data_IF_494194130161
#
_entry.id   IF_494194130161
#
_cell.length_a   1.000
_cell.length_b   1.000
_cell.length_c   1.000
_cell.angle_alpha   90.00
_cell.angle_beta   90.00
_cell.angle_gamma   90.00
#
_symmetry.space_group_name_H-M   'P 1'
#
loop_
_entity.id
_entity.type
_entity.pdbx_description
1 polymer ?
#
# COMPACT_ATOMS: atom_id res chain seq x y z
N UNK A 1 -3.45 10.14 16.56
CA UNK A 1 -2.64 10.94 17.53
C UNK A 1 -1.19 11.33 16.55
N UNK A 2 -0.61 10.87 15.90
CA UNK A 2 0.88 10.94 15.77
C UNK A 2 0.69 12.47 14.71
N UNK A 3 -0.18 12.85 14.30
CA UNK A 3 0.12 14.83 13.15
C UNK A 3 -0.24 15.38 14.78
N UNK A 4 -0.85 14.88 15.72
CA UNK A 4 -1.02 15.80 17.05
C UNK A 4 0.24 16.02 17.64
N UNK A 5 1.20 15.25 17.87
CA UNK A 5 2.49 14.65 18.43
C UNK A 5 3.25 15.68 17.97
N UNK A 6 3.51 16.36 16.71
CA UNK A 6 4.25 16.82 15.84
C UNK A 6 3.67 18.94 15.92
N UNK A 7 5.05 19.40 16.51
CA UNK A 7 5.03 20.66 16.07
C UNK A 7 4.46 21.73 14.62
N UNK A 8 5.46 20.88 13.79
CA UNK A 8 4.81 21.41 12.10
C UNK A 8 4.20 20.96 11.71
N UNK A 9 2.73 20.52 12.48
CA UNK A 9 1.85 19.93 11.86
C UNK A 9 0.53 20.29 12.15
N UNK A 10 -0.82 21.19 11.79
CA UNK A 10 -1.49 21.25 12.79
C UNK A 10 -3.23 20.31 11.86
N UNK A 11 -3.73 19.21 12.24
CA UNK A 11 -4.61 18.79 12.27
C UNK A 11 -6.17 20.12 12.66
N UNK A 12 -6.79 20.18 10.46
CA UNK A 12 -7.58 21.60 11.71
C UNK A 12 -9.11 20.79 10.95
N UNK A 13 -8.98 19.70 10.21
CA UNK A 13 -10.33 19.24 9.23
C UNK A 13 -10.45 17.63 9.57
N UNK A 14 -11.39 17.01 9.34
CA UNK A 14 -11.73 15.55 9.29
C UNK A 14 -12.74 15.40 8.13
N UNK A 15 -12.47 14.37 7.48
CA UNK A 15 -14.03 13.39 6.53
C UNK A 15 -13.94 12.54 6.72
N UNK A 16 -14.65 12.09 7.42
CA UNK A 16 -15.26 10.77 7.64
C UNK A 16 -16.66 11.02 8.63
N UNK A 17 -17.41 9.78 7.59
CA UNK A 17 -19.17 9.60 8.16
C UNK A 17 -19.11 8.98 9.36
N UNK A 18 -18.64 8.42 10.14
CA UNK A 18 -18.20 7.75 11.50
C UNK A 18 -17.75 8.53 12.14
N UNK A 19 -17.00 9.66 11.68
CA UNK A 19 -16.89 10.67 13.65
C UNK A 19 -17.10 11.35 13.94
N UNK A 20 -17.57 10.94 14.96
CA UNK A 20 -18.87 11.92 16.06
C UNK A 20 -18.11 12.77 17.15
N UNK A 21 -16.83 13.22 16.99
CA UNK A 21 -16.43 14.54 17.80
C UNK A 21 -16.55 15.53 17.44
N UNK A 22 -16.11 16.63 17.98
CA UNK A 22 -16.70 18.22 18.29
C UNK A 22 -15.20 19.04 18.42
N UNK A 23 -14.21 18.18 18.03
CA UNK A 23 -12.72 18.87 18.26
C UNK A 23 -12.17 19.57 16.89
N UNK A 24 -12.90 18.94 15.86
CA UNK A 24 -12.69 19.24 14.37
C UNK A 24 -13.63 20.14 13.79
N UNK A 25 -13.36 20.68 12.65
CA UNK A 25 -14.44 21.04 11.39
C UNK A 25 -14.30 19.96 11.00
N UNK A 26 -15.74 19.54 10.80
CA UNK A 26 -16.02 18.44 9.57
C UNK A 26 -16.67 18.63 8.63
N UNK A 27 -15.88 17.89 7.05
CA UNK A 27 -16.08 17.90 5.92
C UNK A 27 -17.56 17.25 5.78
N UNK A 28 -18.62 17.72 5.38
CA UNK A 28 -19.14 16.48 4.98
C UNK A 28 -19.20 16.07 3.31
N UNK A 29 -18.40 17.23 2.56
CA UNK A 29 -17.84 16.68 1.31
C UNK A 29 -16.37 17.35 0.98
N UNK A 30 -15.95 16.96 -0.31
CA UNK A 30 -14.63 17.41 -0.39
C UNK A 30 -14.32 18.43 -1.38
N UNK A 31 -14.88 18.88 -1.31
CA UNK A 31 -15.10 19.55 -2.98
C UNK A 31 -14.76 20.91 -2.73
N UNK A 32 -14.75 21.64 -1.54
CA UNK A 32 -13.99 22.91 -1.00
C UNK A 32 -13.29 22.93 0.30
N UNK A 33 -12.14 22.53 0.15
CA UNK A 33 -11.11 22.09 1.08
C UNK A 33 -10.17 23.01 0.93
N UNK A 34 -9.97 23.97 2.10
CA UNK A 34 -9.78 24.96 2.77
C UNK A 34 -8.08 25.17 3.48
N UNK A 35 -8.04 23.40 3.55
CA UNK A 35 -6.89 23.43 4.26
C UNK A 35 -5.59 23.17 3.09
N UNK A 36 -4.06 23.34 3.68
CA UNK A 36 -3.47 23.51 2.81
C UNK A 36 -2.47 21.97 2.13
N UNK A 37 -2.93 20.82 3.13
CA UNK A 37 -3.00 19.57 2.35
C UNK A 37 -3.62 18.24 3.33
N UNK A 38 -4.15 17.65 2.14
CA UNK A 38 -4.91 16.84 2.22
C UNK A 38 -3.68 15.06 2.44
N UNK A 39 -4.70 14.40 3.88
CA UNK A 39 -4.26 13.06 4.06
C UNK A 39 -5.18 12.38 3.28
N UNK A 40 -5.02 11.18 2.56
CA UNK A 40 -6.50 10.82 1.85
C UNK A 40 -6.31 9.17 1.85
N UNK A 41 -6.85 8.51 3.06
CA UNK A 41 -6.80 7.09 3.27
C UNK A 41 -8.31 6.18 3.88
N UNK A 42 -9.15 7.05 3.00
CA UNK A 42 -10.30 6.23 2.75
C UNK A 42 -10.51 5.06 2.36
N UNK A 43 -11.03 4.34 2.21
CA UNK A 43 -11.11 2.75 1.92
C UNK A 43 -10.98 2.75 -0.15
N UNK A 44 -11.19 1.73 -0.54
CA UNK A 44 -10.42 1.09 -1.77
C UNK A 44 -12.10 1.31 -2.63
N UNK A 45 -13.49 1.10 -1.97
CA UNK A 45 -14.51 1.65 -2.88
C UNK A 45 -14.91 2.98 -2.61
N UNK A 46 -14.09 3.87 -2.17
CA UNK A 46 -14.93 5.30 -2.40
C UNK A 46 -13.33 6.43 -2.78
N UNK A 47 -12.62 5.93 -2.79
CA UNK A 47 -10.92 6.64 -3.19
C UNK A 47 -11.05 7.02 -4.43
N UNK A 48 -11.56 6.62 -5.37
CA UNK A 48 -11.66 7.34 -6.35
C UNK A 48 -12.46 8.25 -6.50
N UNK A 49 -13.85 8.28 -6.12
CA UNK A 49 -14.71 9.39 -6.19
C UNK A 49 -14.61 10.81 -5.02
N UNK A 50 -13.66 10.43 -4.09
CA UNK A 50 -13.04 11.53 -2.73
C UNK A 50 -12.01 12.14 -3.59
N UNK A 51 -10.96 11.58 -4.56
CA UNK A 51 -9.54 12.02 -5.23
C UNK A 51 -10.46 12.71 -6.39
N UNK A 52 -11.69 12.49 -7.35
CA UNK A 52 -12.23 12.98 -7.64
C UNK A 52 -12.63 14.84 -7.42
N UNK A 53 -13.55 14.47 -6.02
CA UNK A 53 -13.75 15.66 -5.22
C UNK A 53 -12.86 16.47 -4.50
N UNK A 54 -11.81 16.36 -4.47
CA UNK A 54 -10.29 16.67 -3.63
C UNK A 54 -9.65 18.14 -4.84
N UNK A 55 -9.93 17.18 -6.28
CA UNK A 55 -9.18 17.43 -7.61
C UNK A 55 -10.43 19.17 -7.49
N UNK A 56 -10.96 19.80 -6.92
CA UNK A 56 -11.61 20.89 -7.20
C UNK A 56 -11.09 21.51 -5.84
N UNK A 57 -10.35 21.26 -5.05
CA UNK A 57 -9.53 22.38 -4.16
C UNK A 57 -7.90 22.46 -4.67
N UNK A 58 -7.38 23.37 -4.00
CA UNK A 58 -5.83 23.44 -4.27
C UNK A 58 -5.07 22.98 -3.30
N UNK A 59 -5.80 22.00 -2.78
CA UNK A 59 -4.50 21.59 -1.29
C UNK A 59 -3.65 20.79 -2.11
N UNK A 60 -2.62 20.67 -1.17
CA UNK A 60 -1.60 18.93 -1.87
C UNK A 60 -2.05 18.02 -1.44
N UNK A 61 -2.05 17.17 -2.26
CA UNK A 61 -2.85 15.92 -1.85
C UNK A 61 -1.75 14.68 -1.40
N UNK A 62 -1.92 14.09 -0.54
CA UNK A 62 -1.11 12.62 -0.06
C UNK A 62 -1.88 11.26 0.25
N UNK A 63 -1.96 10.91 -1.06
CA UNK A 63 -2.80 9.42 -0.80
C UNK A 63 -2.39 8.07 -0.78
N UNK A 64 -2.58 7.89 0.32
CA UNK A 64 -2.39 6.71 0.96
C UNK A 64 -3.13 5.01 1.12
N UNK A 65 -4.01 5.63 0.26
CA UNK A 65 -5.66 4.68 0.40
C UNK A 65 -4.77 3.92 -1.05
N UNK A 66 -4.92 2.37 -0.60
CA UNK A 66 -4.86 1.25 -1.82
C UNK A 66 -6.49 1.37 -2.76
N UNK A 67 -6.27 1.12 -3.89
CA UNK A 67 -7.39 0.52 -4.73
C UNK A 67 -7.54 1.91 -5.97
N UNK A 68 -6.59 3.03 -5.60
CA UNK A 68 -6.68 4.10 -6.54
C UNK A 68 -6.11 2.78 -8.18
N UNK A 69 -7.41 3.56 -8.90
CA UNK A 69 -7.48 2.71 -10.59
C UNK A 69 -6.05 3.94 -11.23
N UNK A 70 -6.11 2.94 -11.93
CA UNK A 70 -5.00 3.56 -13.50
C UNK A 70 -5.13 4.66 -14.17
N UNK A 71 -6.50 4.61 -14.45
CA UNK A 71 -7.44 5.69 -15.15
C UNK A 71 -6.53 7.22 -13.99
N UNK A 72 -7.20 7.37 -12.77
CA UNK A 72 -7.30 7.98 -12.00
C UNK A 72 -5.35 8.09 -11.72
N UNK A 73 -4.35 7.32 -11.44
CA UNK A 73 -2.95 7.41 -11.54
C UNK A 73 -2.54 8.01 -12.68
N UNK A 74 -3.16 7.93 -13.46
CA UNK A 74 -2.61 8.73 -15.12
C UNK A 74 -2.91 9.57 -15.07
N UNK A 75 -4.27 10.77 -14.64
CA UNK A 75 -4.48 11.75 -13.95
C UNK A 75 -4.28 12.70 -13.36
N UNK A 76 -3.64 12.14 -12.06
CA UNK A 76 -2.90 12.80 -11.24
C UNK A 76 -1.50 12.87 -11.59
N UNK A 77 -0.61 12.34 -12.52
CA UNK A 77 0.36 12.87 -13.28
C UNK A 77 0.42 13.97 -14.03
N UNK A 78 -1.04 14.70 -14.29
CA UNK A 78 -1.29 15.73 -15.11
C UNK A 78 -1.33 16.59 -14.40
N UNK A 79 -1.22 16.54 -13.28
CA UNK A 79 -1.56 17.79 -12.27
C UNK A 79 0.26 18.49 -11.72
N UNK A 80 0.26 19.63 -12.21
CA UNK A 80 1.24 20.40 -12.16
C UNK A 80 1.46 21.94 -11.28
N UNK A 81 0.01 21.92 -10.91
CA UNK A 81 -0.07 23.45 -10.00
C UNK A 81 -0.26 23.29 -8.46
N UNK A 82 0.01 21.93 -7.83
CA UNK A 82 0.54 21.64 -6.97
C UNK A 82 1.06 20.10 -6.31
N UNK A 83 0.88 19.46 -5.48
CA UNK A 83 2.01 18.65 -5.01
C UNK A 83 0.82 17.43 -4.83
N UNK A 84 1.11 16.68 -5.64
CA UNK A 84 0.26 15.12 -5.39
C UNK A 84 1.33 13.93 -5.19
N UNK A 85 0.87 12.86 -3.89
CA UNK A 85 1.62 11.96 -3.61
C UNK A 85 1.22 10.99 -3.36
N UNK A 86 1.28 9.57 -4.45
CA UNK A 86 0.72 8.38 -3.98
C UNK A 86 1.61 7.51 -3.39
N UNK A 87 1.51 6.78 -2.17
CA UNK A 87 1.91 6.71 -1.65
C UNK A 87 1.35 4.83 -1.36
N UNK A 88 1.90 3.83 -1.79
CA UNK A 88 0.86 2.37 -1.98
C UNK A 88 1.05 2.37 -1.09
N UNK A 89 2.22 2.26 0.43
CA UNK A 89 2.66 1.16 1.57
C UNK A 89 3.10 2.36 2.44
N UNK A 90 2.65 3.01 3.68
CA UNK A 90 3.36 4.00 4.56
C UNK A 90 3.82 2.72 5.77
N UNK A 91 4.01 1.33 5.60
CA UNK A 91 5.09 0.28 6.25
C UNK A 91 6.38 0.70 6.07
N UNK A 92 7.11 1.11 6.86
CA UNK A 92 8.61 1.30 6.87
C UNK A 92 9.12 0.00 6.69
N UNK A 93 9.13 -1.16 7.37
CA UNK A 93 9.24 -2.34 7.28
C UNK A 93 9.27 -3.05 6.13
N UNK A 94 7.96 -2.99 5.31
CA UNK A 94 7.60 -3.14 4.08
C UNK A 94 8.31 -1.93 2.85
N UNK A 95 8.88 -1.06 2.93
CA UNK A 95 9.54 -0.21 2.09
C UNK A 95 11.15 -0.92 2.65
N UNK A 96 11.29 -1.31 3.64
CA UNK A 96 12.81 -1.79 3.95
C UNK A 96 12.95 -3.03 3.09
N UNK A 97 12.01 -3.88 3.39
CA UNK A 97 11.65 -5.38 2.73
C UNK A 97 11.74 -5.05 1.08
N UNK A 98 11.40 -4.19 0.54
CA UNK A 98 11.01 -4.04 -1.09
C UNK A 98 12.51 -3.86 -1.48
N UNK A 99 13.23 -2.81 -0.97
CA UNK A 99 14.86 -2.26 -0.94
C UNK A 99 15.52 -3.09 -1.21
N UNK A 100 15.47 -3.97 0.15
CA UNK A 100 16.58 -5.53 0.27
C UNK A 100 16.22 -6.46 -0.43
N UNK A 101 14.75 -6.76 -0.96
CA UNK A 101 14.53 -7.79 -2.06
C UNK A 101 15.27 -7.50 -3.67
N UNK A 102 15.01 -6.48 -3.65
CA UNK A 102 15.46 -5.58 -4.79
C UNK A 102 17.07 -5.84 -4.99
N UNK A 103 17.86 -5.49 -4.01
CA UNK A 103 19.21 -5.86 -3.76
C UNK A 103 20.02 -7.44 -4.06
N UNK A 104 18.90 -8.24 -3.15
CA UNK A 104 19.06 -9.87 -3.05
C UNK A 104 18.76 -10.91 -4.62
N UNK A 105 17.71 -9.79 -5.44
CA UNK A 105 17.31 -10.18 -6.22
C UNK A 105 18.61 -10.55 -7.56
N UNK A 106 19.62 -10.03 -7.22
CA UNK A 106 20.69 -9.26 -7.79
C UNK A 106 21.43 -10.94 -7.84
N UNK A 107 21.24 -11.48 -6.69
CA UNK A 107 22.48 -12.70 -6.39
C UNK A 107 21.67 -14.18 -6.27
N UNK A 108 20.33 -13.80 -5.98
CA UNK A 108 19.95 -15.15 -5.99
C UNK A 108 18.82 -16.08 -7.36
N UNK A 109 18.81 -17.33 -7.34
CA UNK A 109 17.94 -17.75 -8.59
C UNK A 109 16.36 -17.89 -8.37
N UNK A 110 16.20 -17.74 -7.24
CA UNK A 110 14.62 -17.64 -7.20
C UNK A 110 13.93 -17.13 -5.77
N UNK A 111 12.59 -16.83 -5.70
CA UNK A 111 12.21 -15.62 -4.68
C UNK A 111 10.86 -16.40 -4.82
N UNK A 112 10.26 -16.76 -3.49
CA UNK A 112 8.93 -16.60 -2.87
C UNK A 112 8.30 -15.22 -2.26
N UNK A 113 7.29 -15.42 -2.00
CA UNK A 113 6.47 -13.98 -1.64
C UNK A 113 5.44 -14.87 -0.65
N UNK A 114 5.68 -14.54 0.90
CA UNK A 114 4.40 -15.44 1.54
C UNK A 114 3.73 -13.55 1.96
N UNK A 115 2.29 -13.96 2.15
CA UNK A 115 1.91 -12.67 2.75
C UNK A 115 0.51 -13.63 3.63
N UNK A 116 0.47 -13.15 5.03
CA UNK A 116 -0.21 -13.71 6.08
C UNK A 116 -1.25 -12.54 6.59
N UNK A 117 -2.36 -12.58 6.37
CA UNK A 117 -3.11 -11.29 7.39
C UNK A 117 -4.23 -12.61 8.25
N UNK A 118 -5.33 -11.66 8.62
CA UNK A 118 -6.64 -12.54 9.73
C UNK A 118 -7.80 -12.54 8.49
N UNK A 119 -8.19 -13.19 8.89
CA UNK A 119 -9.25 -14.16 7.99
C UNK A 119 -10.47 -13.13 7.41
N UNK A 120 -10.43 -12.41 7.93
CA UNK A 120 -11.32 -11.09 7.32
C UNK A 120 -11.08 -10.52 6.24
N UNK A 121 -9.43 -10.19 5.60
CA UNK A 121 -9.28 -10.03 4.76
C UNK A 121 -9.53 -10.97 3.26
N UNK A 122 -10.02 -10.28 2.43
CA UNK A 122 -11.11 -10.58 1.19
C UNK A 122 -9.86 -10.49 0.01
N UNK A 123 -9.09 -9.46 -0.01
CA UNK A 123 -8.39 -9.47 -1.27
C UNK A 123 -7.16 -10.26 -0.80
N UNK A 124 -6.85 -11.29 -1.90
CA UNK A 124 -5.53 -12.05 -1.88
C UNK A 124 -5.29 -11.84 -3.59
N UNK A 125 -3.78 -12.14 -3.44
CA UNK A 125 -2.54 -11.23 -2.85
C UNK A 125 -2.97 -10.06 -2.31
N UNK A 126 -2.11 -9.83 -1.11
CA UNK A 126 -1.99 -7.95 -0.61
C UNK A 126 -1.43 -7.14 -1.89
N UNK A 127 -2.04 -6.10 -1.81
CA UNK A 127 -1.20 -4.92 -2.67
C UNK A 127 0.31 -4.88 -2.58
N UNK A 128 0.84 -4.79 -1.02
CA UNK A 128 2.16 -5.02 -1.34
C UNK A 128 2.58 -6.21 -1.41
N UNK A 129 2.21 -7.27 -1.77
CA UNK A 129 2.60 -8.40 -2.05
C UNK A 129 3.11 -8.38 -3.47
N UNK A 130 1.64 -7.46 -4.09
CA UNK A 130 1.93 -7.54 -5.90
C UNK A 130 3.13 -6.53 -5.76
N UNK A 131 3.11 -5.26 -5.21
CA UNK A 131 3.73 -4.50 -5.43
C UNK A 131 5.59 -5.06 -5.67
N UNK A 132 5.94 -5.58 -4.60
CA UNK A 132 6.71 -6.25 -4.30
C UNK A 132 7.06 -7.37 -5.70
N UNK A 133 6.11 -8.31 -5.59
CA UNK A 133 6.56 -9.17 -6.87
C UNK A 133 7.19 -8.17 -8.41
N UNK A 134 6.21 -7.08 -8.37
CA UNK A 134 6.24 -6.01 -9.58
C UNK A 134 7.80 -5.50 -10.01
N UNK A 135 8.56 -5.49 -8.57
CA UNK A 135 9.56 -4.53 -8.30
C UNK A 135 10.42 -4.86 -9.03
N UNK A 136 10.86 -6.76 -8.65
CA UNK A 136 11.63 -7.43 -9.21
C UNK A 136 12.24 -8.04 -10.27
N UNK A 137 13.22 -8.34 -10.46
CA UNK A 137 13.66 -8.57 -12.19
C UNK A 137 12.88 -9.75 -12.62
N UNK A 138 12.68 -9.52 -13.89
CA UNK A 138 11.58 -10.51 -14.46
C UNK A 138 12.24 -12.17 -14.72
N UNK A 139 13.49 -12.17 -14.53
CA UNK A 139 14.40 -13.17 -14.39
C UNK A 139 14.72 -13.82 -13.43
N UNK A 140 14.15 -13.72 -11.89
CA UNK A 140 14.26 -14.51 -11.31
C UNK A 140 12.72 -14.94 -11.01
N UNK A 141 12.87 -15.78 -10.91
CA UNK A 141 11.55 -17.07 -10.89
C UNK A 141 11.38 -17.70 -9.72
N UNK A 142 9.86 -18.41 -9.53
CA UNK A 142 9.98 -19.39 -8.11
C UNK A 142 10.52 -20.58 -7.67
N UNK A 143 10.62 -21.16 -6.45
CA UNK A 143 10.77 -22.23 -6.40
C UNK A 143 9.58 -22.88 -5.77
N UNK A 144 9.25 -23.96 -5.56
CA UNK A 144 8.33 -25.08 -5.56
C UNK A 144 8.52 -24.93 -3.82
N UNK A 145 7.30 -24.33 -2.97
CA UNK A 145 7.00 -23.89 -1.68
C UNK A 145 5.91 -25.03 -1.34
N UNK A 146 5.35 -26.19 -0.35
CA UNK A 146 5.11 -26.71 0.29
C UNK A 146 4.23 -26.25 1.33
N UNK A 147 2.92 -26.35 1.57
CA UNK A 147 1.92 -25.65 2.93
C UNK A 147 0.70 -25.48 2.19
N UNK A 148 -0.58 -25.42 3.16
CA UNK A 148 -1.72 -25.47 3.04
C UNK A 148 -1.77 -23.66 2.80
N UNK A 149 -2.24 -23.24 2.00
CA UNK A 149 -2.28 -21.69 1.05
C UNK A 149 -3.43 -21.26 1.21
N UNK A 150 -4.34 -20.16 1.70
CA UNK A 150 -5.66 -19.84 1.55
C UNK A 150 -5.74 -19.42 -0.81
N UNK A 151 -4.41 -18.90 -0.73
CA UNK A 151 -4.50 -19.17 -2.14
C UNK A 151 -3.17 -18.68 -2.80
N UNK A 152 -2.86 -18.91 -3.66
CA UNK A 152 -1.35 -19.32 -4.73
C UNK A 152 -1.60 -18.26 -5.76
N UNK A 153 -1.04 -16.86 -6.04
CA UNK A 153 -0.84 -16.14 -7.22
C UNK A 153 0.59 -16.23 -8.05
N UNK A 154 0.43 -16.30 -9.50
CA UNK A 154 1.71 -15.66 -10.26
C UNK A 154 2.24 -14.56 -10.48
N UNK A 155 3.00 -13.32 -10.39
CA UNK A 155 3.22 -11.88 -10.58
C UNK A 155 4.53 -12.19 -11.41
N UNK A 156 4.58 -12.07 -12.66
CA UNK A 156 6.12 -12.15 -13.49
C UNK A 156 6.93 -12.78 -13.21
N UNK A 157 6.07 -14.22 -13.24
CA UNK A 157 7.08 -15.22 -12.75
C UNK A 157 7.37 -16.08 -11.13
N UNK A 158 6.74 -14.97 -10.27
CA UNK A 158 6.84 -15.20 -8.77
C UNK A 158 5.83 -15.10 -8.07
N UNK A 159 5.89 -16.29 -7.54
CA UNK A 159 4.36 -16.96 -6.70
C UNK A 159 4.59 -16.13 -5.38
N UNK A 160 3.17 -15.83 -5.09
CA UNK A 160 2.72 -15.61 -4.01
C UNK A 160 2.14 -16.20 -3.32
N UNK A 161 2.58 -16.23 -2.15
CA UNK A 161 1.57 -17.62 -1.52
C UNK A 161 0.81 -16.52 -0.07
N UNK A 162 -0.78 -16.72 -0.33
CA UNK A 162 -1.22 -15.86 0.53
C UNK A 162 -1.84 -16.94 1.52
N UNK A 163 -1.78 -16.70 2.89
CA UNK A 163 -2.32 -17.30 4.36
C UNK A 163 -3.36 -16.24 4.81
N UNK A 164 -4.37 -17.00 5.65
CA UNK A 164 -5.66 -16.29 5.90
C UNK A 164 -5.62 -16.76 7.48
N UNK A 165 -5.82 -16.29 8.43
CA UNK A 165 -5.60 -17.02 10.16
C UNK A 165 -6.11 -15.78 10.89
N UNK A 166 -6.79 -16.04 12.19
CA UNK A 166 -7.60 -15.08 12.78
C UNK A 166 -6.10 -14.58 13.54
N UNK A 167 -4.84 -15.26 13.94
CA UNK A 167 -4.17 -14.96 14.59
C UNK A 167 -2.67 -14.27 13.99
N UNK A 168 -2.84 -13.54 12.80
CA UNK A 168 -2.07 -12.56 12.33
C UNK A 168 -2.68 -11.38 11.55
N UNK A 169 -2.05 -10.47 11.88
CA UNK A 169 -2.21 -9.04 12.14
C UNK A 169 -2.22 -8.80 10.34
N UNK A 170 -1.12 -8.49 10.23
CA UNK A 170 -0.37 -8.32 8.52
C UNK A 170 1.12 -8.35 8.65
N UNK A 171 1.42 -10.04 8.09
CA UNK A 171 3.19 -9.97 7.42
C UNK A 171 3.46 -10.60 6.34
N UNK A 172 4.65 -10.84 6.10
CA UNK A 172 5.07 -10.74 5.01
C UNK A 172 6.38 -11.16 5.16
N UNK A 173 6.82 -12.39 4.31
CA UNK A 173 7.76 -13.13 4.17
C UNK A 173 8.70 -13.05 2.93
N UNK A 174 9.64 -13.07 2.49
CA UNK A 174 10.13 -12.97 1.50
C UNK A 174 11.27 -14.41 1.64
N UNK A 175 11.40 -15.56 0.53
CA UNK A 175 12.72 -16.44 0.68
C UNK A 175 13.68 -16.40 -0.33
N UNK A 176 14.89 -15.90 -0.73
CA UNK A 176 15.53 -16.08 -1.67
C UNK A 176 16.29 -17.46 -1.74
N UNK A 177 16.44 -18.39 -2.35
CA UNK A 177 17.35 -19.79 -2.90
C UNK A 177 18.53 -19.59 -3.97
N UNK A 178 19.34 -19.94 -3.23
CA UNK A 178 20.27 -20.44 -5.21
C UNK A 178 20.78 -21.67 -4.21
N UNK A 179 21.88 -22.19 -4.95
CA UNK A 179 22.56 -23.73 -4.99
C UNK A 179 23.75 -23.49 -3.49
N UNK A 180 23.72 -22.67 -3.02
CA UNK A 180 24.22 -22.77 -1.55
C UNK A 180 23.95 -22.27 -0.08
N UNK A 181 22.82 -21.55 -0.39
CA UNK A 181 22.17 -20.70 0.29
C UNK A 181 20.78 -20.63 0.71
N UNK A 182 20.12 -19.84 1.64
CA UNK A 182 18.66 -19.73 1.54
C UNK A 182 18.78 -18.65 2.65
N UNK A 183 17.73 -17.36 2.15
CA UNK A 183 17.73 -16.27 2.75
C UNK A 183 16.46 -15.63 2.77
N UNK A 184 15.70 -15.16 4.00
CA UNK A 184 14.72 -14.69 4.81
C UNK A 184 14.63 -13.34 4.77
N UNK A 185 14.20 -12.95 4.40
CA UNK A 185 13.56 -10.95 4.88
C UNK A 185 12.13 -11.45 5.69
#
# INVERSE_FOLDING_TARGET
DYINSRDDFTLTAIHDPNYEGKDYKIYKNLTNIEEDVVLEFSPASVINENIDSLLYSDADLIIGSSGVSSDMLLRLKTITDRKVIVIPNFSIGAAYQKLFSIVLSNNFKSVNITEKHHGKKQDAPSGTAIDLANSLPSEINSHEQDGDFYQINNVKNKNIYSLRDDKFLAEQEVDFVNEYESFNL
#
